data_IF_947884209093
#
_entry.id   IF_947884209093
#
_cell.length_a   1.000
_cell.length_b   1.000
_cell.length_c   1.000
_cell.angle_alpha   90.00
_cell.angle_beta   90.00
_cell.angle_gamma   90.00
#
_symmetry.space_group_name_H-M   'P 1'
#
loop_
_entity.id
_entity.type
_entity.pdbx_description
1 polymer ?
#
# COMPACT_ATOMS: atom_id res chain seq x y z
N UNK A 1 -16.90 13.33 -18.13
CA UNK A 1 -15.27 14.30 -18.56
C UNK A 1 -15.33 14.52 -16.56
N UNK A 2 -14.41 15.38 -16.27
CA UNK A 2 -14.40 15.98 -15.18
C UNK A 2 -14.80 17.72 -15.52
N UNK A 3 -15.72 18.27 -14.72
CA UNK A 3 -15.98 19.49 -14.56
C UNK A 3 -14.55 20.10 -14.57
N UNK A 4 -14.22 21.62 -15.27
CA UNK A 4 -13.25 22.09 -14.25
C UNK A 4 -12.63 22.67 -13.12
N UNK A 5 -13.99 22.90 -12.11
CA UNK A 5 -13.65 23.72 -10.85
C UNK A 5 -13.07 22.35 -9.66
N UNK A 6 -14.13 21.41 -10.51
CA UNK A 6 -14.09 19.70 -9.44
C UNK A 6 -12.30 19.35 -9.82
N UNK A 7 -11.90 19.59 -10.86
CA UNK A 7 -10.87 18.88 -11.49
C UNK A 7 -9.46 20.02 -10.68
N UNK A 8 -9.74 21.09 -10.55
CA UNK A 8 -9.10 22.40 -9.87
C UNK A 8 -8.74 21.69 -7.90
N UNK A 9 -9.95 21.68 -7.58
CA UNK A 9 -10.55 21.26 -6.25
C UNK A 9 -9.50 20.11 -6.18
N UNK A 10 -9.44 18.92 -6.97
CA UNK A 10 -9.43 17.79 -6.83
C UNK A 10 -7.61 17.23 -7.18
N UNK A 11 -6.97 18.62 -7.88
CA UNK A 11 -5.33 18.94 -7.89
C UNK A 11 -4.86 19.48 -6.48
N UNK A 12 -5.89 20.29 -5.91
CA UNK A 12 -5.41 21.11 -4.64
C UNK A 12 -5.51 20.21 -3.34
N UNK A 13 -6.33 19.50 -3.86
CA UNK A 13 -6.65 18.63 -2.36
C UNK A 13 -5.42 16.92 -2.33
N UNK A 14 -5.26 16.88 -3.52
CA UNK A 14 -4.06 16.11 -3.71
C UNK A 14 -2.33 17.09 -3.26
N UNK A 15 -2.39 18.28 -3.68
CA UNK A 15 -1.34 18.91 -3.18
C UNK A 15 -1.05 19.36 -1.33
N UNK A 16 -2.72 18.82 -0.84
CA UNK A 16 -2.84 18.76 0.77
C UNK A 16 -2.23 17.36 0.99
N UNK A 17 -2.42 16.27 0.31
CA UNK A 17 -1.93 15.09 0.45
C UNK A 17 -0.08 15.17 0.19
N UNK A 18 0.81 15.58 -0.52
CA UNK A 18 1.87 15.37 -0.66
C UNK A 18 2.40 16.01 0.45
N UNK A 19 1.80 17.19 1.17
CA UNK A 19 1.81 18.20 2.78
C UNK A 19 2.11 16.46 3.49
N UNK A 20 1.07 15.73 3.72
CA UNK A 20 1.19 14.71 4.73
C UNK A 20 2.33 14.05 5.23
N UNK A 21 2.74 13.99 6.86
CA UNK A 21 4.09 13.00 7.00
C UNK A 21 4.10 11.58 6.60
N UNK A 22 2.44 11.05 6.35
CA UNK A 22 2.29 9.86 6.00
C UNK A 22 2.83 9.86 4.29
N UNK A 23 2.21 10.76 3.68
CA UNK A 23 2.98 10.72 2.03
C UNK A 23 4.04 10.70 2.17
N UNK A 24 5.11 12.25 2.94
CA UNK A 24 6.53 12.56 2.78
C UNK A 24 7.52 11.06 2.79
N UNK A 25 6.72 10.52 3.93
CA UNK A 25 7.16 9.12 4.64
C UNK A 25 7.91 7.79 3.48
N UNK A 26 6.33 7.89 3.31
CA UNK A 26 5.67 6.75 2.30
C UNK A 26 6.95 7.14 0.63
N UNK A 27 7.34 8.67 0.16
CA UNK A 27 8.12 8.81 -0.93
C UNK A 27 9.55 8.32 -0.42
N UNK A 28 10.00 9.17 1.02
CA UNK A 28 11.46 8.50 1.55
C UNK A 28 11.84 7.22 1.69
N UNK A 29 10.86 6.12 1.80
CA UNK A 29 10.99 5.02 1.86
C UNK A 29 11.20 4.47 0.56
N UNK A 30 10.36 4.84 -0.54
CA UNK A 30 10.11 4.18 -2.03
C UNK A 30 11.90 4.77 -2.42
N UNK A 31 12.12 5.95 -2.14
CA UNK A 31 13.08 6.08 -2.70
C UNK A 31 14.65 5.85 -2.10
N UNK A 32 14.58 4.83 -0.75
CA UNK A 32 15.31 4.24 -0.09
C UNK A 32 15.46 3.04 -1.29
N UNK A 33 14.60 2.01 -0.55
CA UNK A 33 14.40 0.78 -1.64
C UNK A 33 14.77 1.05 -2.96
N UNK A 34 14.58 2.17 -3.48
CA UNK A 34 15.03 1.82 -5.06
C UNK A 34 16.47 1.46 -5.02
N UNK A 35 17.25 1.87 -4.25
CA UNK A 35 18.53 1.86 -4.23
C UNK A 35 19.34 0.22 -4.40
N UNK A 36 18.39 -0.67 -4.21
CA UNK A 36 18.83 -1.57 -4.02
C UNK A 36 17.59 -2.45 -4.76
N UNK A 37 18.06 -2.45 -6.08
CA UNK A 37 16.95 -3.26 -6.92
C UNK A 37 16.51 -4.40 -6.43
N UNK A 38 17.08 -5.23 -5.92
CA UNK A 38 17.02 -6.83 -5.26
C UNK A 38 15.83 -6.93 -4.62
N UNK A 39 15.67 -5.20 -3.53
CA UNK A 39 15.13 -5.56 -2.31
C UNK A 39 13.70 -5.51 -3.03
N UNK A 40 13.96 -4.32 -4.19
CA UNK A 40 12.63 -3.86 -4.60
C UNK A 40 12.06 -4.87 -5.27
N UNK A 41 12.46 -5.37 -6.41
CA UNK A 41 12.30 -6.62 -6.94
C UNK A 41 11.53 -7.89 -5.63
N UNK A 42 12.49 -8.24 -4.95
CA UNK A 42 11.80 -9.06 -3.75
C UNK A 42 9.83 -8.39 -3.85
N UNK A 43 10.13 -7.44 -2.97
CA UNK A 43 8.47 -6.27 -2.25
C UNK A 43 7.68 -6.51 -3.43
N UNK A 44 8.02 -6.58 -4.42
CA UNK A 44 7.01 -6.68 -6.09
C UNK A 44 6.94 -8.16 -5.59
N UNK A 45 7.82 -9.61 -5.54
CA UNK A 45 7.32 -11.01 -5.70
C UNK A 45 6.63 -11.14 -4.38
N UNK A 46 6.90 -10.46 -3.81
CA UNK A 46 6.07 -10.99 -2.31
C UNK A 46 4.66 -10.12 -2.35
N UNK A 47 4.24 -8.98 -2.66
CA UNK A 47 2.88 -8.79 -3.08
C UNK A 47 2.05 -9.06 -4.20
N UNK A 48 2.81 -10.20 -5.05
CA UNK A 48 2.44 -11.23 -6.22
C UNK A 48 2.06 -12.47 -5.38
N UNK A 49 2.76 -13.02 -4.51
CA UNK A 49 2.59 -14.47 -3.85
C UNK A 49 1.34 -13.77 -3.14
N UNK A 50 1.54 -12.71 -2.24
CA UNK A 50 0.74 -12.72 -1.10
C UNK A 50 -1.32 -12.83 -1.99
N UNK A 51 -1.27 -11.71 -3.01
CA UNK A 51 -2.14 -11.49 -3.52
C UNK A 51 -3.01 -13.14 -4.24
N UNK A 52 -2.03 -14.16 -5.05
CA UNK A 52 -2.26 -14.86 -5.36
C UNK A 52 -2.52 -15.57 -4.25
N UNK A 53 -2.31 -16.39 -3.49
CA UNK A 53 -2.49 -16.75 -1.59
C UNK A 53 -4.01 -16.60 -1.82
N UNK A 54 -4.28 -15.21 -1.09
CA UNK A 54 -5.53 -15.02 -0.93
C UNK A 54 -6.68 -14.72 -2.18
N UNK A 55 -6.28 -14.94 -3.44
CA UNK A 55 -7.10 -14.59 -4.36
C UNK A 55 -7.88 -15.97 -5.00
N UNK A 56 -6.51 -17.04 -5.12
CA UNK A 56 -7.28 -18.53 -5.68
C UNK A 56 -7.06 -19.70 -4.63
N UNK A 57 -6.95 -19.13 -3.37
CA UNK A 57 -6.68 -20.54 -2.17
C UNK A 57 -7.94 -20.82 -1.63
N UNK A 58 -8.73 -21.68 -1.04
CA UNK A 58 -9.60 -21.58 -0.65
C UNK A 58 -9.50 -21.59 1.04
N UNK A 59 -10.96 -21.23 1.58
CA UNK A 59 -11.14 -20.89 2.95
C UNK A 59 -10.15 -21.72 3.58
N UNK A 60 -10.21 -23.64 3.41
CA UNK A 60 -9.72 -24.29 4.30
C UNK A 60 -7.99 -24.65 4.13
N UNK A 61 -7.69 -24.39 3.02
CA UNK A 61 -6.26 -23.88 2.78
C UNK A 61 -5.20 -23.04 2.84
N UNK A 62 -6.43 -21.48 2.92
CA UNK A 62 -5.51 -20.31 3.56
C UNK A 62 -4.87 -20.12 4.20
N UNK A 63 -5.18 -21.03 5.10
CA UNK A 63 -4.34 -20.30 6.60
C UNK A 63 -3.13 -21.26 6.38
N UNK A 64 -3.07 -22.16 5.77
CA UNK A 64 -2.18 -23.26 6.03
C UNK A 64 -1.01 -22.74 4.80
N UNK A 65 -1.60 -22.11 4.06
CA UNK A 65 -0.84 -21.08 2.77
C UNK A 65 0.01 -19.96 3.13
N UNK A 66 -0.46 -19.27 3.99
CA UNK A 66 -0.32 -17.85 4.44
C UNK A 66 0.44 -18.56 5.76
N UNK A 67 0.64 -19.00 6.41
CA UNK A 67 1.44 -19.81 7.39
C UNK A 67 2.67 -19.86 6.97
N UNK A 68 2.89 -20.98 6.31
CA UNK A 68 3.90 -21.32 4.87
C UNK A 68 4.15 -19.62 4.48
N UNK A 69 3.70 -18.79 4.10
CA UNK A 69 3.75 -17.88 3.28
C UNK A 69 5.11 -16.98 4.12
N UNK A 70 3.97 -16.79 5.56
CA UNK A 70 4.95 -16.19 6.57
C UNK A 70 6.25 -16.52 7.02
N UNK A 71 6.29 -17.49 7.13
CA UNK A 71 7.44 -18.39 7.24
C UNK A 71 8.68 -17.87 6.74
N UNK A 72 8.10 -18.34 5.06
CA UNK A 72 9.29 -18.35 3.98
C UNK A 72 9.70 -17.26 3.83
N UNK A 73 9.13 -15.76 4.06
CA UNK A 73 9.36 -14.36 3.80
C UNK A 73 9.90 -13.90 5.18
N UNK A 74 9.57 -14.65 6.13
CA UNK A 74 10.30 -14.08 7.61
C UNK A 74 11.31 -13.42 7.62
N UNK A 75 12.47 -13.80 7.15
CA UNK A 75 13.72 -13.07 7.06
C UNK A 75 13.40 -11.43 6.65
N UNK A 76 13.09 -11.91 5.54
CA UNK A 76 12.48 -10.70 4.59
C UNK A 76 12.22 -9.14 4.89
N UNK A 77 10.78 -9.88 5.95
CA UNK A 77 10.49 -8.34 6.45
C UNK A 77 10.70 -8.13 7.45
N UNK A 78 11.82 -8.91 8.08
CA UNK A 78 12.51 -8.51 9.03
C UNK A 78 14.04 -7.49 8.81
N UNK A 79 14.33 -7.37 7.29
CA UNK A 79 15.22 -6.76 6.93
C UNK A 79 14.71 -4.76 7.35
N UNK A 80 15.31 -4.10 7.53
CA UNK A 80 14.96 -2.65 7.77
C UNK A 80 14.41 -2.22 7.01
N UNK A 81 14.81 -2.18 5.46
CA UNK A 81 14.88 -1.41 4.45
C UNK A 81 13.29 -1.98 4.00
N UNK A 82 13.21 -3.15 4.00
CA UNK A 82 11.94 -3.54 3.54
C UNK A 82 10.51 -3.60 4.72
N UNK A 83 11.30 -3.71 5.71
CA UNK A 83 9.58 -3.13 6.95
C UNK A 83 9.45 -1.74 7.09
N UNK A 84 10.50 -0.67 6.73
CA UNK A 84 10.36 0.78 6.71
C UNK A 84 9.06 0.89 5.71
N UNK A 85 9.50 0.25 4.74
CA UNK A 85 9.22 0.54 3.27
C UNK A 85 7.82 -0.20 3.47
N UNK A 86 7.38 -1.14 3.27
CA UNK A 86 5.71 -1.93 3.74
C UNK A 86 5.03 -0.91 4.86
N UNK A 87 5.62 -0.54 6.11
CA UNK A 87 4.80 -0.06 6.76
C UNK A 87 4.63 1.37 6.52
N UNK A 88 5.16 1.68 5.59
CA UNK A 88 5.11 3.37 4.94
C UNK A 88 4.18 3.32 4.09
N UNK A 89 4.60 2.37 3.22
CA UNK A 89 2.60 1.79 2.33
C UNK A 89 1.59 1.48 2.85
N UNK A 90 1.64 0.80 4.02
CA UNK A 90 0.24 0.51 4.58
C UNK A 90 -0.13 1.61 5.15
N UNK A 91 0.72 2.52 5.96
CA UNK A 91 0.10 3.94 6.40
C UNK A 91 -0.71 4.57 4.96
N UNK A 92 -0.17 4.95 4.15
CA UNK A 92 -0.64 5.76 3.16
C UNK A 92 -1.83 5.10 2.11
N UNK A 93 -1.88 3.60 2.33
CA UNK A 93 -3.01 2.92 1.75
C UNK A 93 -3.98 3.46 2.89
N UNK A 94 -4.38 3.13 3.57
CA UNK A 94 -5.04 2.97 5.05
C UNK A 94 -5.32 4.84 5.15
N UNK A 95 -4.40 5.99 4.83
CA UNK A 95 -5.37 7.71 4.87
C UNK A 95 -5.78 7.18 3.27
N UNK A 96 -5.61 6.69 2.18
CA UNK A 96 -6.50 6.93 1.00
C UNK A 96 -7.35 6.20 1.35
N UNK A 97 -7.44 5.02 1.57
CA UNK A 97 -8.54 4.12 2.11
C UNK A 97 -9.95 5.03 3.09
N UNK A 98 -9.24 5.71 4.15
CA UNK A 98 -9.87 6.71 5.02
C UNK A 98 -10.79 7.97 4.18
N UNK A 99 -10.00 8.22 3.22
CA UNK A 99 -9.98 9.60 2.57
C UNK A 99 -11.51 9.21 1.74
N UNK A 100 -11.05 7.56 1.37
CA UNK A 100 -12.52 7.26 -0.04
C UNK A 100 -13.50 7.02 0.83
N UNK A 101 -13.74 6.34 2.01
CA UNK A 101 -14.70 6.19 2.59
C UNK A 101 -15.27 7.29 3.50
N UNK A 102 -14.55 8.45 3.82
CA UNK A 102 -15.32 9.92 4.01
C UNK A 102 -16.38 10.68 3.06
N UNK A 103 -15.65 10.51 1.47
CA UNK A 103 -15.90 11.18 0.52
C UNK A 103 -17.46 9.72 0.37
N UNK A 104 -16.93 9.00 0.27
CA UNK A 104 -18.92 7.98 -0.05
C UNK A 104 -19.57 8.13 1.32
N UNK A 105 -18.91 8.15 2.71
CA UNK A 105 -19.93 8.46 3.39
C UNK A 105 -20.47 9.52 3.36
N UNK A 106 -20.15 10.86 3.36
CA UNK A 106 -20.73 12.30 2.85
C UNK A 106 -21.76 12.06 2.09
N UNK A 107 -21.20 11.93 0.69
CA UNK A 107 -22.16 11.50 -0.42
C UNK A 107 -23.19 10.52 -0.39
N UNK A 108 -23.82 9.73 0.84
CA UNK A 108 -24.72 9.05 0.83
C UNK A 108 -24.62 7.97 -0.39
N UNK A 109 -23.43 7.83 -0.86
CA UNK A 109 -23.29 6.94 -2.25
C UNK A 109 -23.20 5.69 -1.92
N UNK A 110 -24.52 4.94 -2.57
CA UNK A 110 -24.39 3.52 -2.51
C UNK A 110 -24.43 3.10 -3.34
#
# INVERSE_FOLDING_TARGET
>A
MLEQRIHEQTKEFIGQIHETDVYKNYETQLERIKRYPDLYDQVNEYRRKNFEIQSVSQADELYDKMENFEREYRDFRENTIVSDFLDAELAFCRMMQEISSLIVDELNFE
#
